data_IF_000983574039
#
_entry.id   IF_000983574039
#
_cell.length_a   1.000
_cell.length_b   1.000
_cell.length_c   1.000
_cell.angle_alpha   90.00
_cell.angle_beta   90.00
_cell.angle_gamma   90.00
#
_symmetry.space_group_name_H-M   'P 1'
#
loop_
_entity.id
_entity.type
_entity.pdbx_description
1 polymer ?
#
# COMPACT_ATOMS: atom_id res chain seq x y z
N UNK A 1 5.31 -0.39 -29.35
CA UNK A 1 4.76 -0.78 -27.87
C UNK A 1 5.00 -2.25 -27.38
N UNK A 2 6.34 -1.66 -26.43
CA UNK A 2 6.94 -2.96 -26.34
C UNK A 2 5.76 -3.88 -25.56
N UNK A 3 5.93 -5.25 -25.81
CA UNK A 3 5.10 -5.95 -25.15
C UNK A 3 5.34 -6.57 -23.58
N UNK A 4 6.20 -5.58 -22.58
CA UNK A 4 6.64 -6.02 -21.30
C UNK A 4 5.67 -5.65 -20.43
N UNK A 5 4.64 -4.53 -20.38
CA UNK A 5 4.25 -3.45 -19.75
C UNK A 5 3.02 -4.67 -19.14
N UNK A 6 3.28 -5.41 -18.46
CA UNK A 6 1.79 -6.33 -17.88
C UNK A 6 2.35 -6.56 -16.17
N UNK A 7 2.71 -5.83 -15.44
CA UNK A 7 3.09 -5.50 -14.10
C UNK A 7 1.91 -5.32 -13.07
N UNK A 8 0.83 -4.99 -13.90
CA UNK A 8 -0.23 -4.50 -13.21
C UNK A 8 -1.91 -4.94 -13.65
N UNK A 9 -1.76 -5.50 -14.63
CA UNK A 9 -2.70 -7.09 -15.40
C UNK A 9 -2.94 -8.43 -14.74
N UNK A 10 -1.10 -8.36 -14.72
CA UNK A 10 -0.75 -9.90 -14.43
C UNK A 10 -0.61 -9.94 -12.33
N UNK A 11 -1.41 -10.91 -12.32
CA UNK A 11 -1.54 -10.84 -10.98
C UNK A 11 0.07 -11.37 -10.14
N UNK A 12 0.18 -12.02 -11.06
CA UNK A 12 2.02 -12.64 -10.37
C UNK A 12 2.93 -11.55 -10.66
N UNK A 13 2.30 -10.59 -11.30
CA UNK A 13 3.47 -8.93 -11.65
C UNK A 13 3.26 -8.38 -10.20
N UNK A 14 2.27 -8.03 -9.80
CA UNK A 14 1.60 -7.36 -8.71
C UNK A 14 2.36 -8.44 -7.35
N UNK A 15 2.03 -9.28 -7.50
CA UNK A 15 3.00 -10.09 -6.28
C UNK A 15 4.20 -10.58 -6.07
N UNK A 16 4.79 -10.47 -7.73
CA UNK A 16 6.24 -10.12 -7.54
C UNK A 16 6.98 -8.72 -7.07
N UNK A 17 6.05 -7.80 -7.48
CA UNK A 17 6.89 -6.87 -6.99
C UNK A 17 6.78 -6.11 -5.55
N UNK A 18 5.26 -6.60 -5.13
CA UNK A 18 5.04 -6.64 -3.77
C UNK A 18 6.35 -7.29 -2.75
N UNK A 19 6.61 -8.82 -3.12
CA UNK A 19 7.58 -9.41 -2.60
C UNK A 19 9.24 -9.07 -2.96
N UNK A 20 9.04 -8.43 -4.03
CA UNK A 20 10.91 -7.83 -3.77
C UNK A 20 11.01 -6.63 -3.52
N UNK A 21 9.81 -6.08 -3.06
CA UNK A 21 10.01 -4.62 -2.31
C UNK A 21 11.34 -4.45 -1.52
N UNK A 22 12.15 -5.26 -0.48
CA UNK A 22 12.62 -5.33 0.08
C UNK A 22 14.25 -5.24 -0.40
N UNK A 23 14.65 -5.50 -1.99
CA UNK A 23 15.22 -5.58 -2.91
C UNK A 23 15.93 -4.68 -3.80
N UNK A 24 14.53 -3.59 -3.83
CA UNK A 24 14.54 -2.68 -4.62
C UNK A 24 15.28 -1.23 -4.02
N UNK A 25 16.26 -1.11 -5.19
CA UNK A 25 16.19 0.79 -4.39
C UNK A 25 15.24 1.13 -4.24
N UNK A 26 15.63 2.61 -3.09
CA UNK A 26 14.40 3.53 -3.14
C UNK A 26 13.53 4.29 -4.63
N UNK A 27 14.57 4.74 -5.51
CA UNK A 27 14.13 5.07 -6.86
C UNK A 27 12.85 4.07 -7.51
N UNK A 28 13.91 2.84 -7.69
CA UNK A 28 13.34 1.46 -8.58
C UNK A 28 12.09 1.51 -7.86
N UNK A 29 11.09 1.52 -6.18
CA UNK A 29 10.99 1.36 -5.41
C UNK A 29 9.43 2.14 -5.72
N UNK A 30 9.87 3.13 -6.03
CA UNK A 30 9.22 4.60 -5.72
C UNK A 30 8.49 4.52 -7.36
N UNK A 31 9.53 4.13 -8.44
CA UNK A 31 8.94 4.19 -9.63
C UNK A 31 7.97 3.10 -10.09
N UNK A 32 8.34 1.86 -9.69
CA UNK A 32 7.40 0.98 -9.95
C UNK A 32 6.35 0.66 -8.75
N UNK A 33 6.16 1.68 -8.26
CA UNK A 33 4.54 1.83 -7.25
C UNK A 33 4.12 2.97 -7.95
N UNK A 34 4.67 4.19 -8.42
CA UNK A 34 3.80 4.61 -9.00
C UNK A 34 3.19 4.06 -10.62
N UNK A 35 3.55 3.15 -11.30
CA UNK A 35 3.64 2.91 -12.69
C UNK A 35 2.07 1.99 -12.29
N UNK A 36 2.69 0.90 -10.87
CA UNK A 36 1.27 0.47 -10.29
C UNK A 36 0.21 1.11 -10.54
N UNK A 37 0.07 1.85 -9.72
CA UNK A 37 -0.72 3.15 -9.20
C UNK A 37 -1.61 3.57 -10.74
N UNK A 38 -0.73 4.36 -11.18
CA UNK A 38 -1.03 4.79 -12.51
C UNK A 38 -1.97 3.93 -13.04
N UNK A 39 -1.63 2.50 -13.79
CA UNK A 39 -2.61 1.56 -13.88
C UNK A 39 -3.49 1.45 -13.66
N UNK A 40 -3.56 1.12 -11.96
CA UNK A 40 -4.56 0.85 -11.21
C UNK A 40 -6.38 1.85 -11.18
N UNK A 41 -5.53 3.10 -11.79
CA UNK A 41 -6.64 3.77 -11.84
C UNK A 41 -7.45 4.13 -13.40
N UNK A 42 -6.97 3.00 -14.15
CA UNK A 42 -7.57 2.61 -15.69
C UNK A 42 -7.95 1.32 -15.77
N UNK A 43 -7.82 0.54 -14.95
CA UNK A 43 -8.97 -0.65 -14.97
C UNK A 43 -10.12 -0.46 -15.00
N UNK A 44 -10.71 -0.74 -16.20
CA UNK A 44 -12.62 -0.77 -16.12
C UNK A 44 -12.90 -2.30 -15.40
N UNK A 45 -14.12 -2.54 -15.02
CA UNK A 45 -14.35 -3.22 -14.54
C UNK A 45 -13.72 -4.34 -13.58
N UNK A 46 -13.07 -3.77 -12.66
CA UNK A 46 -11.81 -4.34 -11.83
C UNK A 46 -13.25 -4.96 -10.47
N UNK A 47 -12.02 -6.51 -10.49
CA UNK A 47 -13.01 -7.14 -9.16
C UNK A 47 -12.43 -6.48 -7.70
N UNK A 48 -13.16 -7.33 -6.95
CA UNK A 48 -12.97 -6.33 -5.22
C UNK A 48 -11.17 -7.16 -5.15
N UNK A 49 -11.09 -8.33 -5.62
CA UNK A 49 -9.89 -9.05 -5.42
C UNK A 49 -9.08 -8.39 -5.75
N UNK A 50 -9.29 -7.74 -7.02
CA UNK A 50 -7.85 -6.77 -7.75
C UNK A 50 -7.75 -5.39 -6.53
N UNK A 51 -8.42 -4.52 -6.16
CA UNK A 51 -8.74 -3.50 -5.18
C UNK A 51 -7.85 -4.06 -4.19
N UNK A 52 -8.42 -5.23 -3.36
CA UNK A 52 -7.68 -5.96 -2.13
C UNK A 52 -6.14 -6.46 -2.22
N UNK A 53 -5.70 -6.63 -3.82
CA UNK A 53 -4.33 -6.85 -4.37
C UNK A 53 -3.77 -5.78 -4.24
N UNK A 54 -4.13 -4.29 -4.97
CA UNK A 54 -3.55 -3.06 -4.93
C UNK A 54 -3.25 -2.37 -3.44
N UNK A 55 -4.49 -2.62 -2.30
CA UNK A 55 -4.48 -2.44 -0.95
C UNK A 55 -3.32 -2.74 -0.15
N UNK A 56 -3.07 -4.39 -0.71
CA UNK A 56 -1.98 -4.98 0.12
C UNK A 56 -0.65 -4.50 -0.08
N UNK A 57 -0.45 -4.31 -1.26
CA UNK A 57 1.00 -3.59 -1.92
C UNK A 57 1.20 -2.32 -1.66
N UNK A 58 0.22 -1.07 -1.67
CA UNK A 58 0.23 -0.06 -0.77
C UNK A 58 0.81 -0.51 0.88
N UNK A 59 -0.12 -1.05 1.32
CA UNK A 59 0.45 -1.68 2.71
C UNK A 59 1.93 -1.36 2.58
N UNK A 60 2.39 -2.41 2.27
CA UNK A 60 3.87 -3.09 2.05
C UNK A 60 4.44 -1.84 1.52
N UNK A 61 3.83 -1.22 0.60
CA UNK A 61 4.88 0.34 0.04
C UNK A 61 5.15 0.96 1.43
N UNK A 62 3.86 1.62 1.85
CA UNK A 62 3.59 2.69 3.04
C UNK A 62 5.24 1.83 4.13
N UNK A 63 4.60 0.81 4.43
CA UNK A 63 5.49 -0.14 5.46
C UNK A 63 7.33 0.44 5.14
N UNK A 64 7.59 0.21 3.75
CA UNK A 64 8.48 0.05 3.37
C UNK A 64 9.31 1.75 3.27
N UNK A 65 8.42 2.91 2.88
CA UNK A 65 8.63 3.63 3.02
C UNK A 65 9.27 4.33 4.31
N UNK A 66 8.27 3.85 5.39
CA UNK A 66 8.21 4.32 6.93
C UNK A 66 9.46 3.99 7.44
N UNK A 67 9.95 2.65 6.89
CA UNK A 67 11.18 1.59 7.42
C UNK A 67 12.63 3.19 7.27
N UNK A 68 12.50 3.10 5.64
CA UNK A 68 13.57 3.44 4.85
C UNK A 68 13.69 5.04 5.06
N UNK A 69 12.81 5.68 6.05
CA UNK A 69 12.69 7.14 6.37
C UNK A 69 12.31 8.17 4.89
N UNK A 70 11.86 7.59 3.94
CA UNK A 70 11.69 8.04 2.40
C UNK A 70 10.27 8.73 2.90
N UNK A 71 9.71 9.68 2.17
CA UNK A 71 8.19 10.33 1.41
C UNK A 71 8.23 11.01 0.50
N UNK A 72 8.55 10.25 -0.80
CA UNK A 72 8.01 10.52 -2.41
C UNK A 72 6.32 10.77 -1.92
N UNK A 73 6.59 12.06 -3.27
CA UNK A 73 4.85 11.89 -3.36
C UNK A 73 3.78 10.81 -3.61
N UNK A 74 4.59 9.86 -4.18
CA UNK A 74 3.62 8.15 -4.41
C UNK A 74 3.56 7.53 -2.95
N UNK A 75 3.60 8.14 -1.73
CA UNK A 75 2.90 8.04 -0.98
C UNK A 75 1.91 8.34 -0.45
N UNK A 76 1.62 9.59 -0.89
CA UNK A 76 0.14 10.45 -1.20
C UNK A 76 -0.59 9.69 -2.21
N UNK A 77 0.23 8.75 -3.33
CA UNK A 77 -0.63 8.11 -4.45
C UNK A 77 -1.41 7.07 -3.84
N UNK A 78 -0.25 6.16 -2.65
CA UNK A 78 -0.62 5.09 -2.51
C UNK A 78 -1.54 5.34 -1.23
N UNK A 79 -1.48 6.07 -0.47
CA UNK A 79 -2.60 6.28 0.41
C UNK A 79 -4.03 7.03 -0.35
N UNK A 80 -4.25 8.05 -1.14
CA UNK A 80 -5.42 8.30 -1.82
C UNK A 80 -6.04 7.07 -2.31
N UNK A 81 -5.38 6.00 -2.90
CA UNK A 81 -5.60 4.88 -3.17
C UNK A 81 -6.94 4.23 -2.14
N UNK A 82 -6.09 4.23 -0.81
CA UNK A 82 -6.61 3.26 0.50
C UNK A 82 -7.93 4.04 0.61
N UNK A 83 -7.65 5.57 0.99
CA UNK A 83 -8.89 5.89 1.04
C UNK A 83 -9.77 5.88 0.00
N UNK A 84 -9.92 5.78 -1.28
CA UNK A 84 -10.74 5.65 -2.31
C UNK A 84 -11.43 4.57 -2.27
N UNK A 85 -11.48 3.26 -1.39
CA UNK A 85 -12.10 2.02 -1.53
C UNK A 85 -13.24 2.16 -0.93
N UNK A 86 -14.24 1.98 -1.41
CA UNK A 86 -15.78 1.98 -0.93
C UNK A 86 -16.41 0.41 -0.52
N UNK A 87 -15.30 -0.65 -1.02
CA UNK A 87 -16.22 -1.95 0.03
C UNK A 87 -15.84 -2.24 0.96
N UNK A 88 -17.13 -2.84 2.20
CA UNK A 88 -17.30 -2.55 3.54
C UNK A 88 -15.74 -3.55 3.94
N UNK A 89 -15.86 -4.95 3.21
CA UNK A 89 -14.17 -5.59 3.78
C UNK A 89 -13.21 -4.96 3.43
N UNK A 90 -12.91 -3.78 2.62
CA UNK A 90 -11.81 -3.20 2.45
C UNK A 90 -11.55 -2.15 2.81
N UNK A 91 -12.52 -1.46 3.85
CA UNK A 91 -12.08 -0.11 4.82
C UNK A 91 -10.98 -0.85 5.87
N UNK A 92 -10.67 -1.57 5.93
CA UNK A 92 -9.78 -2.17 7.21
C UNK A 92 -8.18 -1.10 6.56
N UNK A 93 -8.16 -1.49 5.07
CA UNK A 93 -7.44 -0.94 4.35
C UNK A 93 -7.11 0.42 4.40
N UNK A 94 -7.97 1.50 4.34
CA UNK A 94 -8.20 2.65 5.20
C UNK A 94 -7.40 3.03 6.41
N UNK A 95 -7.56 2.40 7.42
CA UNK A 95 -7.29 2.54 8.94
C UNK A 95 -5.47 1.78 8.81
N UNK A 96 -4.95 1.10 7.42
CA UNK A 96 -3.93 0.73 7.84
C UNK A 96 -3.42 1.91 6.63
N UNK A 97 -4.11 2.40 5.80
CA UNK A 97 -3.34 3.74 5.05
C UNK A 97 -3.12 4.95 6.06
N UNK A 98 -3.98 5.39 6.85
CA UNK A 98 -4.01 6.19 7.65
C UNK A 98 -2.54 6.09 8.94
N UNK A 99 -2.30 5.09 9.32
CA UNK A 99 -1.70 4.44 10.34
C UNK A 99 -0.01 4.82 9.67
N UNK A 100 -0.02 4.18 8.34
CA UNK A 100 1.44 3.85 7.78
C UNK A 100 1.41 5.81 7.43
N UNK A 101 0.89 6.31 6.66
CA UNK A 101 0.97 7.93 6.47
C UNK A 101 0.72 8.54 7.81
N UNK A 102 0.37 8.77 9.43
CA UNK A 102 1.15 9.23 10.13
C UNK A 102 2.61 9.12 10.82
N UNK A 103 2.62 7.48 10.68
CA UNK A 103 4.33 7.25 10.90
C UNK A 103 4.69 7.68 9.95
N UNK A 104 5.20 8.15 8.50
CA UNK A 104 5.88 8.73 7.61
C UNK A 104 5.66 10.18 8.21
N UNK A 105 5.01 10.75 8.48
CA UNK A 105 4.86 12.01 8.59
C UNK A 105 5.29 12.24 10.11
N UNK A 106 5.75 11.65 10.79
CA UNK A 106 6.17 11.78 12.26
C UNK A 106 4.96 11.99 13.63
N UNK A 107 3.65 11.73 12.95
CA UNK A 107 2.61 12.19 13.58
C UNK A 107 2.37 10.65 14.72
N UNK A 108 3.26 10.22 15.60
CA UNK A 108 3.23 8.48 16.55
C UNK A 108 2.10 8.51 16.97
N UNK A 109 1.35 9.34 17.87
CA UNK A 109 0.38 9.11 18.87
C UNK A 109 -1.12 8.94 17.91
N UNK A 110 -0.80 9.41 16.68
CA UNK A 110 -2.83 9.10 15.74
C UNK A 110 -2.00 7.62 15.33
N UNK A 111 -0.87 7.81 14.74
CA UNK A 111 -0.56 5.71 14.08
C UNK A 111 -0.70 4.86 15.53
N UNK A 112 -0.24 5.28 16.83
CA UNK A 112 -0.27 3.98 18.01
C UNK A 112 -2.52 3.86 17.86
N UNK A 113 -2.34 5.10 18.46
CA UNK A 113 -4.26 4.97 18.48
C UNK A 113 -4.88 4.10 17.55
N UNK A 114 -4.28 4.23 16.09
CA UNK A 114 -4.98 3.12 15.14
C UNK A 114 -4.46 1.90 15.35
N UNK A 115 -3.17 1.83 15.47
CA UNK A 115 -3.06 0.34 15.69
C UNK A 115 -3.49 -0.47 16.57
N UNK A 116 -4.09 0.64 17.80
CA UNK A 116 -4.69 -0.39 18.97
C UNK A 116 -6.27 -0.68 18.45
N UNK A 117 -6.48 0.56 17.46
CA UNK A 117 -8.17 0.12 16.97
C UNK A 117 -7.88 -1.17 16.84
N UNK A 118 -6.80 -1.35 15.61
CA UNK A 118 -7.09 -2.70 14.81
C UNK A 118 -6.48 -3.62 15.37
N UNK A 119 -5.54 -3.49 16.61
CA UNK A 119 -5.77 -4.82 17.28
C UNK A 119 -6.92 -5.30 18.23
N UNK A 120 -7.80 -4.32 18.40
CA UNK A 120 -9.02 -4.35 19.11
C UNK A 120 -10.44 -4.97 18.36
N UNK A 121 -9.54 -5.09 16.84
CA UNK A 121 -11.07 -4.95 15.86
C UNK A 121 -10.03 -6.61 15.63
N UNK A 122 -9.49 -7.29 16.26
CA UNK A 122 -8.74 -8.36 15.88
C UNK A 122 -7.93 -8.61 14.26
N UNK A 123 -7.39 -7.52 14.01
CA UNK A 123 -6.52 -7.54 12.86
C UNK A 123 -4.86 -7.90 13.65
N UNK A 124 -4.56 -8.02 14.16
CA UNK A 124 -3.20 -8.50 14.87
C UNK A 124 -2.51 -8.87 13.99
N UNK A 125 -2.54 -9.85 13.25
CA UNK A 125 -1.66 -10.31 11.93
C UNK A 125 -1.58 -9.14 11.07
N UNK A 126 -2.06 -8.24 10.41
CA UNK A 126 -2.04 -6.94 9.64
C UNK A 126 -1.01 -6.08 10.47
N UNK A 127 -0.69 -5.84 11.62
CA UNK A 127 0.66 -4.93 12.19
C UNK A 127 1.06 -5.29 12.71
N UNK A 128 1.32 -6.43 12.56
CA UNK A 128 2.59 -7.40 13.25
C UNK A 128 3.66 -6.89 12.94
N UNK A 129 4.05 -6.52 12.03
CA UNK A 129 5.49 -5.99 11.56
C UNK A 129 5.61 -4.19 11.45
N UNK A 130 4.63 -3.65 11.72
CA UNK A 130 4.65 -2.07 12.51
C UNK A 130 5.10 -2.23 13.66
N UNK A 131 6.92 -2.56 14.19
CA UNK A 131 7.32 -2.25 15.17
C UNK A 131 6.89 -0.32 15.86
N UNK A 132 5.75 0.11 16.11
CA UNK A 132 5.86 0.73 16.91
C UNK A 132 5.99 0.55 18.41
#
# INVERSE_FOLDING_TARGET
MDKNDELSSNVNAIRLFTNAMPVFSDEQLTYFMHMLLARAKNVENKSEKYDERIAITCNNYLYSCWQRRMNPSTVEEAYSFMMGLTEPHLLIYELLGKMGKNLIEGNKEQAIAIKDELLELGYAEMVKNWNL
#
